data_IF_539449838709
#
_entry.id   IF_539449838709
#
_cell.length_a   1.000
_cell.length_b   1.000
_cell.length_c   1.000
_cell.angle_alpha   90.00
_cell.angle_beta   90.00
_cell.angle_gamma   90.00
#
_symmetry.space_group_name_H-M   'P 1'
#
loop_
_entity.id
_entity.type
_entity.pdbx_description
1 polymer ?
#
# COMPACT_ATOMS: atom_id res chain seq x y z
N UNK A 1 64.72 43.35 18.77
CA UNK A 1 64.11 42.83 17.65
C UNK A 1 62.88 43.31 17.60
N UNK A 2 62.53 43.85 16.19
CA UNK A 2 61.70 44.93 15.85
C UNK A 2 60.04 44.21 15.91
N UNK A 3 59.37 45.23 16.53
CA UNK A 3 58.39 44.78 17.16
C UNK A 3 57.12 44.48 15.68
N UNK A 4 57.53 45.74 14.55
CA UNK A 4 56.81 45.43 13.40
C UNK A 4 56.90 44.17 12.74
N UNK A 5 58.19 43.46 12.54
CA UNK A 5 58.54 42.03 12.20
C UNK A 5 57.89 41.28 13.09
N UNK A 6 57.82 41.11 14.03
CA UNK A 6 56.78 40.27 15.22
C UNK A 6 55.42 40.41 14.73
N UNK A 7 54.67 41.44 14.87
CA UNK A 7 53.29 41.92 14.07
C UNK A 7 53.15 41.38 13.11
N UNK A 8 53.59 41.54 11.94
CA UNK A 8 53.56 41.12 10.85
C UNK A 8 53.61 39.52 10.50
N UNK A 9 54.57 38.65 10.99
CA UNK A 9 54.40 37.20 10.83
C UNK A 9 53.34 36.61 12.18
N UNK A 10 52.65 37.18 13.05
CA UNK A 10 51.89 36.92 13.86
C UNK A 10 50.27 37.27 13.10
N UNK A 11 50.12 38.19 12.44
CA UNK A 11 49.12 38.49 10.91
C UNK A 11 49.47 37.44 10.17
N UNK A 12 50.10 37.29 9.48
CA UNK A 12 50.81 36.32 8.68
C UNK A 12 50.12 34.48 8.89
N UNK A 13 50.52 34.19 9.86
CA UNK A 13 50.01 33.14 10.90
C UNK A 13 47.90 32.91 10.88
N UNK A 14 47.44 34.31 11.80
CA UNK A 14 46.49 33.98 11.84
C UNK A 14 45.64 34.41 10.56
N UNK A 15 46.05 35.15 9.52
CA UNK A 15 45.47 34.94 7.97
C UNK A 15 45.55 33.49 7.83
N UNK A 16 46.58 32.66 7.71
CA UNK A 16 46.52 30.77 7.39
C UNK A 16 45.63 30.33 8.32
N UNK A 17 45.52 30.34 9.40
CA UNK A 17 44.83 29.48 10.52
C UNK A 17 43.29 29.94 9.94
N UNK A 18 43.26 30.91 9.95
CA UNK A 18 41.39 31.33 9.20
C UNK A 18 41.65 31.11 7.82
N UNK A 19 42.16 30.29 6.71
CA UNK A 19 41.87 30.08 5.54
C UNK A 19 42.11 28.68 6.00
N UNK A 20 42.98 28.26 6.59
CA UNK A 20 42.90 26.57 6.69
C UNK A 20 41.49 26.19 7.72
N UNK A 21 41.29 27.03 8.05
CA UNK A 21 39.94 26.78 9.79
C UNK A 21 38.67 26.75 7.70
N UNK A 22 38.65 27.38 7.37
CA UNK A 22 37.65 27.82 6.23
C UNK A 22 37.41 26.37 5.32
N UNK A 23 38.32 26.30 4.97
CA UNK A 23 38.65 25.33 3.80
C UNK A 23 38.52 24.12 4.44
N UNK A 24 38.85 23.83 5.60
CA UNK A 24 38.32 22.37 6.25
C UNK A 24 36.90 22.29 6.74
N UNK A 25 35.97 23.13 7.11
CA UNK A 25 34.58 23.24 7.16
C UNK A 25 34.16 23.25 5.81
N UNK A 26 34.46 23.99 4.79
CA UNK A 26 33.84 24.00 3.38
C UNK A 26 33.97 22.54 2.94
N UNK A 27 35.11 21.56 2.89
CA UNK A 27 35.54 20.29 2.74
C UNK A 27 34.53 19.56 2.96
N UNK A 28 34.84 20.09 4.58
CA UNK A 28 33.53 18.57 5.60
C UNK A 28 32.12 18.81 5.30
N UNK A 29 31.65 20.21 4.97
CA UNK A 29 30.26 20.22 5.21
C UNK A 29 29.59 19.51 3.69
N UNK A 30 30.47 19.64 2.67
CA UNK A 30 30.08 19.07 1.28
C UNK A 30 30.37 17.31 0.87
N UNK A 31 30.96 17.36 2.09
CA UNK A 31 31.65 15.23 1.97
C UNK A 31 30.29 14.82 3.01
N UNK A 32 29.95 16.04 3.83
CA UNK A 32 28.70 15.40 5.10
C UNK A 32 27.46 14.98 3.87
N UNK A 33 27.09 16.35 3.32
CA UNK A 33 25.95 16.49 2.75
C UNK A 33 25.85 15.59 1.38
N UNK A 34 26.79 15.25 0.79
CA UNK A 34 26.83 14.05 -0.27
C UNK A 34 26.72 13.09 0.61
N UNK A 35 27.70 12.17 1.48
CA UNK A 35 27.46 10.90 2.22
C UNK A 35 26.06 11.28 2.88
N UNK A 36 25.23 11.67 3.66
CA UNK A 36 23.59 11.96 3.62
C UNK A 36 23.00 11.78 2.90
N UNK A 37 23.21 12.17 1.73
CA UNK A 37 22.35 11.96 0.31
C UNK A 37 22.07 10.88 -0.27
N UNK A 38 23.51 10.38 -0.41
CA UNK A 38 23.63 8.73 -0.66
C UNK A 38 22.97 7.64 0.25
N UNK A 39 23.30 7.68 1.45
CA UNK A 39 22.85 7.26 2.59
C UNK A 39 20.67 7.66 2.76
N UNK A 40 20.92 8.64 2.30
CA UNK A 40 19.41 8.32 2.38
C UNK A 40 18.12 7.99 1.10
N UNK A 41 18.91 8.11 -0.18
CA UNK A 41 18.58 7.62 -1.25
C UNK A 41 18.74 5.55 -1.31
N UNK A 42 20.19 5.18 -0.53
CA UNK A 42 19.70 4.06 -0.63
C UNK A 42 18.61 3.81 0.40
N UNK A 43 18.52 4.20 1.26
CA UNK A 43 17.44 3.66 2.43
C UNK A 43 15.97 3.56 1.53
N UNK A 44 15.79 4.56 1.05
CA UNK A 44 14.61 4.96 -0.02
C UNK A 44 14.60 3.62 -0.96
N UNK A 45 15.70 3.61 -2.00
CA UNK A 45 16.19 2.49 -2.87
C UNK A 45 15.46 0.82 -2.04
N UNK A 46 16.03 0.70 -0.94
CA UNK A 46 15.70 -0.29 -0.07
C UNK A 46 14.39 -0.38 0.73
N UNK A 47 13.33 0.80 1.04
CA UNK A 47 12.37 1.01 1.19
C UNK A 47 11.40 0.45 0.17
N UNK A 48 11.69 1.64 -1.26
CA UNK A 48 11.01 0.89 -2.50
C UNK A 48 11.21 -0.78 -2.90
N UNK A 49 12.32 -1.10 -2.93
CA UNK A 49 12.35 -2.57 -2.84
C UNK A 49 11.54 -3.69 -2.50
N UNK A 50 10.86 -3.10 -0.85
CA UNK A 50 10.58 -3.42 0.19
C UNK A 50 9.34 -3.95 -0.48
N UNK A 51 8.19 -2.45 -0.50
CA UNK A 51 7.16 -2.47 -1.21
C UNK A 51 7.13 -3.23 -1.93
N UNK A 52 7.63 -2.65 -3.25
CA UNK A 52 7.22 -3.53 -4.57
C UNK A 52 7.23 -5.21 -4.36
N UNK A 53 8.23 -5.39 -3.73
CA UNK A 53 8.62 -7.18 -3.61
C UNK A 53 6.92 -7.42 -2.54
N UNK A 54 6.64 -6.51 -1.90
CA UNK A 54 5.18 -6.74 -1.10
C UNK A 54 3.92 -6.74 -1.81
N UNK A 55 4.02 -5.53 -2.50
CA UNK A 55 2.50 -5.45 -3.52
C UNK A 55 2.52 -6.82 -4.76
N UNK A 56 3.88 -7.21 -5.06
CA UNK A 56 4.08 -8.46 -6.03
C UNK A 56 3.80 -9.49 -5.22
N UNK A 57 3.67 -10.10 -3.89
CA UNK A 57 3.41 -10.99 -3.19
C UNK A 57 2.09 -11.10 -2.87
N UNK A 58 1.10 -10.02 -2.60
CA UNK A 58 -0.25 -9.54 -2.33
C UNK A 58 -1.26 -10.05 -3.95
N UNK A 59 -0.41 -9.46 -5.24
CA UNK A 59 -0.92 -9.66 -6.20
C UNK A 59 -0.92 -11.75 -6.81
N UNK A 60 0.10 -12.25 -6.06
CA UNK A 60 0.75 -14.19 -6.38
C UNK A 60 -0.70 -14.25 -5.53
N UNK A 61 -0.93 -13.56 -4.16
CA UNK A 61 -1.75 -14.36 -2.99
C UNK A 61 -3.36 -14.04 -3.85
N UNK A 62 -3.69 -13.16 -4.24
CA UNK A 62 -4.64 -13.11 -4.86
C UNK A 62 -5.16 -13.94 -5.89
N UNK A 63 -4.46 -14.25 -6.99
CA UNK A 63 -4.49 -14.80 -8.15
C UNK A 63 -4.51 -16.07 -7.85
N UNK A 64 -3.60 -16.69 -6.71
CA UNK A 64 -3.95 -18.46 -6.33
C UNK A 64 -5.44 -18.27 -5.50
N UNK A 65 -5.83 -17.47 -4.68
CA UNK A 65 -6.84 -17.06 -4.10
C UNK A 65 -8.14 -17.30 -5.03
N UNK A 66 -8.25 -16.57 -5.63
CA UNK A 66 -9.48 -16.69 -7.14
C UNK A 66 -9.43 -17.67 -7.52
N UNK A 67 -8.62 -18.41 -7.86
CA UNK A 67 -8.26 -19.72 -8.51
C UNK A 67 -8.92 -21.25 -7.43
N UNK A 68 -9.14 -20.72 -6.01
CA UNK A 68 -9.87 -21.86 -5.52
C UNK A 68 -10.92 -21.77 -6.21
N UNK A 69 -11.46 -23.54 -6.57
CA UNK A 69 -12.63 -23.88 -7.23
C UNK A 69 -13.38 -23.41 -6.30
N UNK A 70 -13.93 -23.06 -4.98
CA UNK A 70 -14.70 -22.85 -4.45
C UNK A 70 -15.65 -21.22 -4.53
N UNK A 71 -14.49 -20.49 -4.22
CA UNK A 71 -14.27 -19.14 -4.66
C UNK A 71 -14.43 -18.96 -5.83
N UNK A 72 -13.88 -19.45 -7.12
CA UNK A 72 -14.16 -18.75 -8.44
C UNK A 72 -15.62 -19.71 -8.60
N UNK A 73 -16.48 -20.62 -8.27
CA UNK A 73 -17.64 -20.80 -8.61
C UNK A 73 -18.60 -19.94 -8.08
N UNK A 74 -18.48 -19.55 -6.56
CA UNK A 74 -19.41 -18.80 -6.09
C UNK A 74 -19.28 -17.33 -6.76
N UNK A 75 -18.66 -16.95 -6.77
CA UNK A 75 -18.04 -15.31 -8.04
C UNK A 75 -18.73 -15.86 -8.77
N UNK A 76 -18.40 -16.85 -10.17
CA UNK A 76 -19.33 -17.24 -11.09
C UNK A 76 -20.77 -17.36 -11.18
N UNK A 77 -21.22 -18.31 -10.01
CA UNK A 77 -22.77 -18.50 -10.13
C UNK A 77 -23.76 -17.01 -9.54
N UNK A 78 -22.88 -16.39 -8.57
CA UNK A 78 -23.52 -14.73 -8.24
C UNK A 78 -23.74 -14.05 -9.10
N UNK A 79 -22.92 -13.81 -10.37
CA UNK A 79 -22.70 -13.15 -11.68
C UNK A 79 -23.58 -13.19 -12.32
N UNK A 80 -24.29 -14.86 -12.07
CA UNK A 80 -25.49 -15.47 -13.18
C UNK A 80 -26.59 -14.84 -12.60
N UNK A 81 -26.96 -14.07 -11.35
CA UNK A 81 -27.86 -14.05 -10.92
C UNK A 81 -28.49 -12.88 -11.30
N UNK A 82 -29.76 -12.14 -11.49
CA UNK A 82 -30.03 -10.83 -12.19
C UNK A 82 -29.67 -10.32 -11.39
N UNK A 83 -28.93 -9.03 -11.84
CA UNK A 83 -28.60 -7.54 -11.13
C UNK A 83 -29.84 -6.20 -10.97
N UNK A 84 -30.24 -6.45 -10.11
CA UNK A 84 -31.21 -5.15 -9.68
C UNK A 84 -30.68 -4.10 -8.07
N UNK A 85 -30.36 -3.05 -9.45
CA UNK A 85 -29.17 -1.95 -8.49
C UNK A 85 -30.16 -1.14 -7.14
N UNK A 86 -31.70 -1.36 -7.62
CA UNK A 86 -32.00 -0.80 -6.13
C UNK A 86 -31.92 -1.74 -5.37
N UNK A 87 -32.85 -3.07 -5.45
CA UNK A 87 -32.54 -4.10 -4.47
C UNK A 87 -31.38 -4.35 -3.79
N UNK A 88 -30.36 -4.28 -4.96
CA UNK A 88 -28.71 -4.02 -4.16
C UNK A 88 -28.65 -2.53 -3.34
N UNK A 89 -28.93 -1.71 -3.63
CA UNK A 89 -28.67 -0.15 -2.96
C UNK A 89 -29.47 -0.06 -1.45
N UNK A 90 -30.85 -1.11 -1.70
CA UNK A 90 -30.97 -1.57 -0.54
C UNK A 90 -30.89 -2.25 0.64
N UNK A 91 -30.07 -3.31 -0.07
CA UNK A 91 -29.08 -4.28 1.22
C UNK A 91 -27.66 -3.93 1.37
N UNK A 92 -27.34 -2.68 1.14
CA UNK A 92 -26.30 -2.00 0.98
C UNK A 92 -26.55 -0.84 2.24
N UNK A 93 -27.58 -0.54 2.58
CA UNK A 93 -28.28 0.30 3.61
C UNK A 93 -28.27 -0.28 4.80
N UNK A 94 -28.61 -1.90 4.47
CA UNK A 94 -29.29 -2.17 5.82
C UNK A 94 -27.72 -2.84 6.23
N UNK A 95 -26.79 -3.21 5.18
CA UNK A 95 -25.32 -3.63 5.20
C UNK A 95 -24.29 -3.02 6.49
N UNK A 96 -24.85 -1.59 6.59
CA UNK A 96 -24.06 -0.61 7.21
C UNK A 96 -24.84 -0.78 8.67
N UNK A 97 -25.98 -1.07 8.85
CA UNK A 97 -26.72 -1.54 9.91
C UNK A 97 -26.30 -3.04 10.90
N UNK A 98 -25.51 -3.76 10.46
CA UNK A 98 -25.24 -5.07 10.75
C UNK A 98 -26.56 -5.84 10.39
N UNK A 99 -27.35 -5.68 9.53
CA UNK A 99 -28.06 -6.78 8.79
C UNK A 99 -28.14 -7.70 8.87
N UNK A 100 -29.17 -8.66 9.20
CA UNK A 100 -29.31 -10.13 8.11
C UNK A 100 -28.22 -10.53 6.76
N UNK A 101 -28.39 -9.38 6.43
CA UNK A 101 -28.04 -10.10 4.90
C UNK A 101 -26.34 -10.12 5.48
N UNK A 102 -25.61 -9.14 5.97
CA UNK A 102 -24.06 -9.36 6.13
C UNK A 102 -23.90 -10.25 7.39
N UNK A 103 -24.45 -10.85 8.31
CA UNK A 103 -24.35 -11.97 8.84
C UNK A 103 -24.69 -13.13 7.84
N UNK A 104 -25.22 -13.77 6.88
CA UNK A 104 -25.92 -14.52 6.25
C UNK A 104 -24.42 -14.84 5.68
N UNK A 105 -23.76 -13.33 4.47
CA UNK A 105 -22.50 -13.41 3.94
C UNK A 105 -21.46 -14.02 4.70
N UNK A 106 -21.52 -13.37 6.13
CA UNK A 106 -20.12 -13.94 6.87
C UNK A 106 -20.13 -15.39 7.40
N UNK A 107 -21.50 -15.95 7.24
CA UNK A 107 -21.10 -17.65 7.60
C UNK A 107 -21.01 -18.43 6.60
N UNK A 108 -21.25 -18.03 5.13
CA UNK A 108 -21.01 -18.64 4.10
C UNK A 108 -19.45 -19.46 4.38
N UNK A 109 -19.25 -20.59 3.83
CA UNK A 109 -17.97 -21.76 3.69
C UNK A 109 -16.78 -20.88 3.10
N UNK A 110 -17.04 -20.21 1.91
CA UNK A 110 -16.12 -18.77 1.18
C UNK A 110 -15.57 -17.78 2.56
N UNK A 111 -16.61 -16.83 2.93
CA UNK A 111 -16.27 -15.94 3.96
C UNK A 111 -15.70 -16.37 5.07
N UNK A 112 -15.83 -18.01 5.69
CA UNK A 112 -14.73 -18.26 6.48
C UNK A 112 -13.92 -18.97 6.31
N UNK A 113 -13.44 -19.09 5.04
CA UNK A 113 -12.25 -19.94 4.09
C UNK A 113 -11.60 -18.31 4.00
N UNK A 114 -12.16 -17.20 3.90
CA UNK A 114 -11.34 -16.21 3.71
C UNK A 114 -10.54 -15.91 5.36
N UNK A 115 -11.96 -15.64 5.82
CA UNK A 115 -11.52 -15.18 7.70
C UNK A 115 -10.09 -16.07 7.86
N UNK A 116 -10.20 -17.30 8.08
CA UNK A 116 -9.25 -18.18 8.19
C UNK A 116 -7.98 -17.41 7.55
N UNK A 117 -7.62 -17.48 6.26
CA UNK A 117 -6.78 -17.08 5.14
C UNK A 117 -5.96 -15.47 5.95
N UNK A 118 -6.97 -14.88 6.52
CA UNK A 118 -6.73 -13.18 6.98
C UNK A 118 -5.98 -13.21 8.42
N UNK A 119 -6.98 -14.46 9.27
CA UNK A 119 -5.82 -14.96 10.78
C UNK A 119 -4.65 -15.26 10.23
N UNK A 120 -4.67 -16.59 9.40
CA UNK A 120 -2.68 -16.60 9.66
C UNK A 120 -2.55 -15.90 8.78
N UNK A 121 -2.55 -15.15 7.90
CA UNK A 121 -2.12 -13.84 6.95
C UNK A 121 -2.59 -12.06 7.70
N UNK A 122 -1.71 -11.79 8.61
CA UNK A 122 -1.71 -10.51 9.63
C UNK A 122 -1.60 -9.13 8.39
N UNK A 123 -1.03 -9.37 7.19
CA UNK A 123 -0.81 -8.67 6.22
C UNK A 123 -1.94 -8.25 5.42
N UNK A 124 -3.16 -9.12 5.65
CA UNK A 124 -4.08 -8.48 4.89
C UNK A 124 -4.86 -8.45 5.83
N UNK A 125 -5.53 -7.02 5.78
CA UNK A 125 -6.68 -6.16 6.82
C UNK A 125 -7.93 -6.88 6.35
N UNK A 126 -8.01 -7.00 5.33
CA UNK A 126 -10.07 -7.89 5.10
C UNK A 126 -9.74 -8.81 3.68
N UNK A 127 -10.44 -9.56 3.33
CA UNK A 127 -10.43 -9.92 1.61
C UNK A 127 -11.78 -9.87 1.50
N UNK A 128 -12.02 -9.48 0.61
CA UNK A 128 -13.44 -9.18 -0.25
C UNK A 128 -13.20 -9.92 -1.71
N UNK A 129 -14.67 -11.23 -1.99
CA UNK A 129 -15.17 -11.17 -3.27
C UNK A 129 -16.36 -10.74 -3.79
N UNK A 130 -15.89 -10.16 -4.49
CA UNK A 130 -17.68 -9.36 -5.37
C UNK A 130 -18.05 -10.05 -6.69
N UNK A 131 -19.13 -10.01 -7.09
CA UNK A 131 -19.47 -10.82 -8.52
C UNK A 131 -19.26 -9.68 -9.19
N UNK A 132 -19.48 -9.77 -10.66
CA UNK A 132 -19.52 -9.03 -11.79
C UNK A 132 -19.94 -7.26 -11.56
N UNK A 133 -20.87 -7.52 -11.08
CA UNK A 133 -21.65 -6.28 -11.07
C UNK A 133 -21.28 -5.48 -9.42
N UNK A 134 -20.51 -6.08 -8.94
CA UNK A 134 -19.43 -5.08 -7.70
C UNK A 134 -20.30 -5.52 -6.30
N UNK A 135 -21.41 -6.56 -6.43
CA UNK A 135 -21.67 -7.20 -4.97
C UNK A 135 -20.89 -7.46 -4.27
N UNK A 136 -20.98 -7.98 -3.04
CA UNK A 136 -20.14 -8.72 -1.84
C UNK A 136 -20.96 -9.94 -1.97
N UNK A 137 -20.15 -11.69 -2.27
CA UNK A 137 -20.85 -12.69 -2.49
C UNK A 137 -19.56 -13.49 -1.38
N UNK A 138 -18.54 -12.81 -0.81
CA UNK A 138 -18.05 -13.48 0.44
C UNK A 138 -17.12 -12.29 1.19
N UNK A 139 -17.18 -12.47 2.41
CA UNK A 139 -16.26 -11.28 3.03
C UNK A 139 -15.17 -12.53 4.59
N UNK A 140 -13.71 -12.02 4.70
CA UNK A 140 -13.25 -12.21 5.84
C UNK A 140 -13.18 -11.91 7.07
N UNK A 141 -14.18 -10.37 6.99
CA UNK A 141 -14.50 -9.86 8.37
C UNK A 141 -15.75 -8.70 8.00
N UNK A 142 -15.81 -7.78 8.75
CA UNK A 142 -16.92 -7.13 8.55
C UNK A 142 -16.84 -5.56 7.23
N UNK A 143 -17.36 -6.07 6.14
CA UNK A 143 -17.10 -5.21 4.79
C UNK A 143 -17.87 -4.05 5.35
N UNK A 144 -17.26 -2.52 4.55
CA UNK A 144 -18.05 -1.84 4.97
C UNK A 144 -19.24 -1.59 4.33
N UNK A 145 -19.26 -2.11 2.96
CA UNK A 145 -20.63 -2.44 2.26
C UNK A 145 -20.69 -2.89 1.76
N UNK A 146 -21.94 -3.48 1.27
CA UNK A 146 -22.33 -5.01 0.13
C UNK A 146 -21.93 -4.21 -1.43
N UNK A 147 -21.85 -2.60 -1.61
CA UNK A 147 -21.97 -2.78 -3.72
C UNK A 147 -20.95 -1.61 -3.48
N UNK A 148 -19.74 -2.14 -4.53
CA UNK A 148 -18.71 -1.74 -4.63
C UNK A 148 -18.88 -0.95 -6.05
N UNK A 149 -19.58 -1.42 -7.04
CA UNK A 149 -20.14 -0.86 -8.54
C UNK A 149 -19.64 0.36 -8.56
N UNK A 150 -19.69 1.18 -7.53
CA UNK A 150 -19.08 2.61 -8.02
C UNK A 150 -18.07 3.10 -7.48
N UNK A 151 -17.65 2.26 -6.52
CA UNK A 151 -15.89 2.48 -6.12
C UNK A 151 -15.26 2.40 -7.12
N UNK A 152 -14.01 3.62 -6.85
CA UNK A 152 -12.79 3.90 -7.98
C UNK A 152 -11.99 2.79 -8.43
N UNK A 153 -11.46 2.10 -7.00
CA UNK A 153 -10.80 0.78 -7.39
C UNK A 153 -11.19 -0.25 -7.59
N UNK A 154 -12.78 -0.47 -7.60
CA UNK A 154 -13.67 -1.77 -8.08
C UNK A 154 -13.51 -1.34 -9.93
N UNK A 155 -13.73 -0.04 -10.05
CA UNK A 155 -14.06 0.37 -11.44
C UNK A 155 -12.76 -0.09 -12.20
N UNK A 156 -11.48 0.67 -11.51
CA UNK A 156 -10.32 0.41 -11.86
C UNK A 156 -9.78 -0.65 -11.93
N UNK A 157 -9.97 -2.32 -11.16
CA UNK A 157 -9.49 -3.79 -11.35
C UNK A 157 -10.42 -4.22 -11.62
N UNK A 158 -12.15 -3.81 -12.53
CA UNK A 158 -13.10 -5.03 -13.16
C UNK A 158 -12.66 -4.34 -14.30
N UNK A 159 -12.43 -2.92 -14.66
CA UNK A 159 -12.60 -2.45 -15.74
C UNK A 159 -13.64 -2.27 -16.33
N UNK A 160 -13.84 -2.12 -17.96
CA UNK A 160 -15.13 -2.34 -19.23
C UNK A 160 -15.51 -4.04 -18.89
N UNK A 161 -14.80 -4.75 -18.07
CA UNK A 161 -15.08 -6.51 -18.32
C UNK A 161 -13.65 -6.74 -18.85
N UNK A 162 -12.05 -6.10 -18.73
CA UNK A 162 -11.49 -6.73 -19.35
C UNK A 162 -10.79 -7.49 -18.53
N UNK A 163 -10.77 -7.81 -16.84
CA UNK A 163 -10.41 -8.94 -16.52
C UNK A 163 -9.13 -8.74 -15.69
N UNK A 164 -9.43 -8.57 -14.55
CA UNK A 164 -8.33 -8.77 -13.16
C UNK A 164 -7.00 -7.75 -13.37
N UNK A 165 -7.21 -6.32 -14.06
CA UNK A 165 -5.73 -5.65 -13.63
C UNK A 165 -5.82 -5.72 -12.37
N UNK A 166 -4.64 -5.62 -11.84
CA UNK A 166 -3.97 -5.08 -10.95
C UNK A 166 -4.14 -3.90 -10.26
N UNK A 167 -5.06 -3.25 -9.34
CA UNK A 167 -4.93 -1.69 -8.96
C UNK A 167 -4.01 -1.84 -7.43
N UNK A 168 -2.85 -1.09 -7.74
CA UNK A 168 -2.00 -0.94 -6.69
C UNK A 168 -2.26 1.08 -5.92
#
# INVERSE_FOLDING_TARGET
LNVRVFSAFLVAGLVMLIAAGYFVVGIGQAGLRRSWGEHLQQVADQAAAVVDTYVFRLVIDASVLSRVPGVAELAASASERPFDRQAAAAIDRDWQQAGPAAKDLSTSKVSVFLAEVTRQNPIYRELLLTDRHGRVVATSGHAVGYLYADAAWWKEAFGDGTRGQLVV
#
